data_IF_750791406968
#
_entry.id   IF_750791406968
#
_cell.length_a   1.000
_cell.length_b   1.000
_cell.length_c   1.000
_cell.angle_alpha   90.00
_cell.angle_beta   90.00
_cell.angle_gamma   90.00
#
_symmetry.space_group_name_H-M   'P 1'
#
loop_
_entity.id
_entity.type
_entity.pdbx_description
1 polymer ?
#
# COMPACT_ATOMS: atom_id res chain seq x y z
N UNK A 1 0.12 -2.27 -31.70
CA UNK A 1 -1.40 -1.72 -31.92
C UNK A 1 -2.17 -2.39 -31.25
N UNK A 2 -2.16 -3.71 -30.63
CA UNK A 2 -3.20 -4.81 -30.12
C UNK A 2 -3.53 -4.07 -28.43
N UNK A 3 -2.65 -3.41 -27.84
CA UNK A 3 -3.07 -3.20 -26.11
C UNK A 3 -4.06 -1.82 -26.59
N UNK A 4 -4.07 -0.71 -28.17
CA UNK A 4 -4.67 0.21 -27.78
C UNK A 4 -5.87 0.41 -27.99
N UNK A 5 -5.79 -0.54 -28.83
CA UNK A 5 -7.73 -1.48 -29.31
C UNK A 5 -8.22 -2.08 -28.24
N UNK A 6 -7.67 -3.05 -26.79
CA UNK A 6 -8.01 -3.27 -25.71
C UNK A 6 -8.82 -2.29 -24.97
N UNK A 7 -7.54 -0.70 -24.51
CA UNK A 7 -7.80 0.44 -23.91
C UNK A 7 -9.05 0.90 -24.07
N UNK A 8 -9.28 0.76 -26.31
CA UNK A 8 -10.41 1.72 -25.78
C UNK A 8 -12.21 0.69 -26.08
N UNK A 9 -11.51 -0.73 -26.20
CA UNK A 9 -12.97 -1.64 -25.94
C UNK A 9 -13.44 -1.24 -24.77
N UNK A 10 -12.82 -0.64 -23.52
CA UNK A 10 -13.59 -0.76 -22.19
C UNK A 10 -14.84 -0.11 -21.81
N UNK A 11 -15.85 -0.01 -21.75
CA UNK A 11 -16.91 0.12 -21.29
C UNK A 11 -16.80 1.58 -20.54
N UNK A 12 -17.61 2.64 -20.58
CA UNK A 12 -17.29 3.67 -20.10
C UNK A 12 -17.72 3.72 -18.33
N UNK A 13 -18.26 2.93 -18.31
CA UNK A 13 -18.54 2.60 -16.74
C UNK A 13 -17.86 1.98 -15.97
N UNK A 14 -16.51 1.34 -16.91
CA UNK A 14 -15.45 0.66 -15.86
C UNK A 14 -14.14 1.57 -16.25
N UNK A 15 -14.56 2.79 -16.83
CA UNK A 15 -13.44 4.41 -16.90
C UNK A 15 -13.11 4.52 -15.06
N UNK A 16 -14.15 5.15 -14.77
CA UNK A 16 -14.05 5.77 -13.37
C UNK A 16 -13.53 4.60 -12.48
N UNK A 17 -13.51 3.35 -12.45
CA UNK A 17 -12.93 2.38 -11.81
C UNK A 17 -11.44 1.72 -11.52
N UNK A 18 -11.27 2.22 -12.55
CA UNK A 18 -9.92 2.04 -13.26
C UNK A 18 -8.58 3.65 -13.02
N UNK A 19 -9.61 4.43 -13.03
CA UNK A 19 -9.25 5.88 -12.85
C UNK A 19 -9.04 6.16 -11.27
N UNK A 20 -10.00 5.36 -9.96
CA UNK A 20 -9.78 5.29 -9.21
C UNK A 20 -8.40 4.54 -8.55
N UNK A 21 -8.31 3.60 -9.38
CA UNK A 21 -6.96 2.44 -8.65
C UNK A 21 -5.55 3.01 -9.09
N UNK A 22 -5.78 4.10 -10.35
CA UNK A 22 -4.65 4.83 -10.76
C UNK A 22 -4.40 5.52 -9.88
N UNK A 23 -5.32 6.44 -9.50
CA UNK A 23 -5.13 7.50 -8.34
C UNK A 23 -4.63 7.27 -7.63
N UNK A 24 -5.28 6.10 -6.59
CA UNK A 24 -4.96 5.43 -5.42
C UNK A 24 -4.08 4.48 -5.12
N UNK A 25 -3.20 4.02 -6.26
CA UNK A 25 -1.68 3.45 -6.36
C UNK A 25 -0.52 4.56 -6.26
N UNK A 26 -0.94 5.81 -6.74
CA UNK A 26 -0.09 7.17 -6.70
C UNK A 26 -0.07 7.35 -5.73
N UNK A 27 -1.41 7.90 -4.61
CA UNK A 27 -1.46 8.14 -3.57
C UNK A 27 -0.85 7.49 -2.60
N UNK A 28 -1.01 5.91 -2.44
CA UNK A 28 -0.51 5.18 -1.34
C UNK A 28 1.14 4.60 -1.88
N UNK A 29 1.60 4.64 -2.89
CA UNK A 29 3.08 4.03 -3.33
C UNK A 29 3.69 4.99 -3.60
N UNK A 30 3.18 6.49 -3.65
CA UNK A 30 4.28 7.33 -3.64
C UNK A 30 5.03 8.06 -1.80
N UNK A 31 4.22 7.71 -0.88
CA UNK A 31 4.87 7.67 0.21
C UNK A 31 5.64 7.01 0.74
N UNK A 32 5.45 5.55 0.36
CA UNK A 32 6.38 4.72 0.15
C UNK A 32 8.12 4.70 -0.53
N UNK A 33 7.77 5.46 -1.56
CA UNK A 33 8.91 5.91 -2.16
C UNK A 33 9.61 7.10 -1.23
N UNK A 34 9.12 7.95 -0.64
CA UNK A 34 9.50 9.57 -0.64
C UNK A 34 9.96 9.03 1.53
N UNK A 35 9.33 8.34 2.24
CA UNK A 35 9.82 7.63 3.25
C UNK A 35 11.49 7.53 3.38
N UNK A 36 11.70 6.31 2.97
CA UNK A 36 13.25 6.00 3.41
C UNK A 36 14.20 7.48 2.94
N UNK A 37 13.60 8.69 1.73
CA UNK A 37 14.38 9.84 1.82
C UNK A 37 14.56 10.54 3.07
N UNK A 38 13.12 10.45 3.57
CA UNK A 38 12.96 11.24 4.84
C UNK A 38 13.91 11.04 6.01
N UNK A 39 14.33 9.55 6.19
CA UNK A 39 14.92 8.57 7.43
C UNK A 39 16.02 8.47 7.18
N UNK A 40 16.73 8.94 6.00
CA UNK A 40 18.31 9.06 6.16
C UNK A 40 19.29 7.68 6.30
N UNK A 41 17.99 6.94 6.03
CA UNK A 41 18.33 5.12 6.11
C UNK A 41 17.62 4.58 4.98
N UNK A 42 18.43 3.85 4.42
CA UNK A 42 18.14 3.19 2.58
C UNK A 42 17.36 2.27 3.13
N UNK A 43 17.36 1.07 4.06
CA UNK A 43 17.09 -0.10 4.23
C UNK A 43 15.57 0.14 5.47
N UNK A 44 14.90 1.01 5.37
CA UNK A 44 14.28 1.17 6.79
C UNK A 44 13.96 0.41 7.66
N UNK A 45 15.39 -0.02 8.06
CA UNK A 45 15.75 -1.09 9.24
C UNK A 45 16.44 -0.87 10.04
N UNK A 46 16.95 0.18 10.51
CA UNK A 46 17.39 0.69 11.45
C UNK A 46 16.39 1.19 12.78
N UNK A 47 16.57 2.85 13.07
CA UNK A 47 15.39 2.92 14.37
C UNK A 47 13.88 3.00 14.00
N UNK A 48 13.59 2.71 12.46
CA UNK A 48 12.17 2.99 12.09
C UNK A 48 12.38 1.37 11.26
N UNK A 49 12.11 0.32 11.74
CA UNK A 49 12.02 -0.63 10.97
C UNK A 49 10.52 -1.14 10.94
N UNK A 50 9.94 -0.60 9.64
CA UNK A 50 8.33 -0.79 9.65
C UNK A 50 7.99 -2.89 9.69
N UNK A 51 9.45 -3.50 9.62
CA UNK A 51 9.25 -5.00 9.65
C UNK A 51 9.48 -5.80 11.15
N UNK A 52 9.64 -4.94 11.28
CA UNK A 52 10.28 -5.28 12.99
C UNK A 52 9.35 -5.44 13.94
N UNK A 53 8.39 -5.88 13.93
CA UNK A 53 6.39 -5.86 14.60
C UNK A 53 7.32 -6.47 16.16
N UNK A 54 7.86 -7.43 16.28
CA UNK A 54 7.68 -8.59 17.51
C UNK A 54 9.03 -9.42 17.90
N UNK A 55 10.13 -8.52 17.12
CA UNK A 55 11.34 -9.43 17.13
C UNK A 55 12.44 -9.01 18.15
N UNK A 56 12.93 -9.34 19.46
CA UNK A 56 13.51 -9.24 20.23
C UNK A 56 14.95 -9.68 20.16
N UNK A 57 16.08 -9.03 19.69
CA UNK A 57 17.29 -9.26 19.64
C UNK A 57 18.04 -8.87 20.64
N UNK A 58 18.96 -10.13 20.95
CA UNK A 58 20.24 -9.72 21.94
C UNK A 58 21.38 -8.72 21.36
N UNK A 59 20.91 -7.19 22.15
CA UNK A 59 21.74 -6.32 21.78
C UNK A 59 20.90 -4.55 21.89
N UNK A 60 19.55 -4.86 22.07
CA UNK A 60 19.01 -3.55 21.54
C UNK A 60 19.21 -3.00 23.07
N UNK A 61 18.88 -1.13 22.98
CA UNK A 61 18.74 -0.36 23.78
C UNK A 61 17.46 -0.47 24.05
N UNK A 62 17.05 0.35 25.72
CA UNK A 62 15.78 0.56 25.58
C UNK A 62 14.80 1.62 24.79
N UNK A 63 15.72 2.39 24.25
CA UNK A 63 15.57 3.73 23.36
C UNK A 63 14.89 3.13 22.29
N UNK A 64 15.24 2.05 21.15
CA UNK A 64 15.01 1.27 20.11
C UNK A 64 13.79 0.44 20.74
N UNK A 65 13.59 -0.37 21.47
CA UNK A 65 12.41 -0.84 21.88
C UNK A 65 10.97 0.25 21.97
N UNK A 66 11.48 1.55 22.29
CA UNK A 66 9.91 2.32 22.66
C UNK A 66 10.07 3.09 21.07
N UNK A 67 10.78 3.23 20.18
CA UNK A 67 11.01 3.67 18.61
C UNK A 67 9.75 2.77 17.83
N UNK A 68 10.46 1.30 18.43
CA UNK A 68 9.56 0.15 17.86
C UNK A 68 7.83 0.21 17.72
N UNK A 69 7.94 0.73 19.27
CA UNK A 69 6.51 0.26 19.46
C UNK A 69 6.01 1.33 18.67
N UNK A 70 6.62 2.80 18.51
CA UNK A 70 5.60 3.99 18.02
C UNK A 70 5.16 3.64 16.56
N UNK A 71 6.36 2.93 15.78
CA UNK A 71 6.40 2.72 14.35
C UNK A 71 5.32 1.61 14.13
N UNK A 72 5.53 0.74 14.89
CA UNK A 72 4.33 -0.95 15.14
C UNK A 72 3.20 -0.27 15.13
N UNK A 73 2.39 1.20 16.33
CA UNK A 73 1.60 1.58 15.66
C UNK A 73 0.80 2.02 15.05
N UNK A 74 1.66 2.54 13.95
CA UNK A 74 1.34 3.15 12.39
C UNK A 74 0.64 1.63 11.86
N UNK A 75 2.12 0.83 11.45
CA UNK A 75 0.95 -0.50 11.00
C UNK A 75 0.08 -1.15 11.53
N UNK A 76 -0.60 -0.97 12.77
CA UNK A 76 -1.60 -1.09 13.40
C UNK A 76 -3.14 -0.18 13.26
N UNK A 77 -2.78 1.02 13.10
CA UNK A 77 -3.53 2.08 12.44
C UNK A 77 -3.86 1.64 10.99
N UNK A 78 -2.84 1.30 10.21
CA UNK A 78 -3.11 1.18 8.95
C UNK A 78 -4.13 -0.26 8.45
N UNK A 79 -3.60 -1.09 9.42
CA UNK A 79 -4.31 -2.26 9.32
C UNK A 79 -5.94 -2.32 9.75
N UNK A 80 -6.34 -1.60 10.89
CA UNK A 80 -7.06 -1.19 11.59
C UNK A 80 -8.49 -0.81 10.54
N UNK A 81 -7.35 0.47 9.85
CA UNK A 81 -8.17 1.20 8.92
C UNK A 81 -8.75 0.35 7.96
N UNK A 82 -8.28 -0.34 7.16
CA UNK A 82 -8.16 -1.28 6.01
C UNK A 82 -9.28 -1.87 6.58
N UNK A 83 -9.81 -2.38 7.53
CA UNK A 83 -10.79 -3.47 8.12
C UNK A 83 -12.02 -3.07 8.13
N UNK A 84 -12.04 -1.13 8.96
CA UNK A 84 -13.08 -0.82 9.32
C UNK A 84 -13.33 -0.54 7.56
N UNK A 85 -12.63 0.14 6.97
CA UNK A 85 -13.45 0.59 5.48
C UNK A 85 -14.09 -0.59 4.79
N UNK A 86 -13.75 -1.91 5.15
CA UNK A 86 -13.49 -3.06 4.47
C UNK A 86 -15.55 -3.51 4.68
N UNK A 87 -15.15 -3.54 6.36
CA UNK A 87 -16.19 -3.61 6.96
C UNK A 87 -17.57 -3.03 6.36
N UNK A 88 -17.19 -1.81 6.46
CA UNK A 88 -18.63 -0.92 5.58
C UNK A 88 -18.51 -0.60 4.06
N UNK A 89 -17.78 -0.75 3.58
CA UNK A 89 -17.76 -0.58 2.10
C UNK A 89 -17.83 -2.15 1.48
N UNK A 90 -17.41 -3.18 1.80
CA UNK A 90 -17.33 -4.69 1.65
C UNK A 90 -15.58 -4.43 0.73
N UNK A 91 -16.03 -4.93 -0.51
CA UNK A 91 -15.24 -5.46 -1.74
C UNK A 91 -14.17 -4.06 -2.11
N UNK A 92 -14.73 -2.77 -1.92
CA UNK A 92 -14.70 -1.44 -2.78
C UNK A 92 -13.29 -0.95 -2.21
N UNK A 93 -12.91 -1.08 -1.06
CA UNK A 93 -11.30 -0.86 -0.46
C UNK A 93 -10.05 -2.10 -1.25
N UNK A 94 -10.20 -3.16 -1.51
CA UNK A 94 -9.61 -4.14 -2.12
C UNK A 94 -9.54 -4.37 -3.09
N UNK A 95 -10.00 -4.17 -3.84
CA UNK A 95 -10.89 -3.69 -5.77
C UNK A 95 -10.49 -2.32 -6.37
N UNK A 96 -10.65 -1.43 -5.60
CA UNK A 96 -10.54 -0.34 -5.98
C UNK A 96 -9.17 0.74 -5.59
N UNK A 97 -9.04 0.34 -4.10
CA UNK A 97 -8.02 1.68 -2.78
C UNK A 97 -7.00 0.84 -3.04
N UNK A 98 -6.77 -0.10 -2.58
CA UNK A 98 -5.82 -1.05 -2.43
C UNK A 98 -4.76 -1.27 -3.52
N UNK A 99 -3.81 -0.73 -3.88
CA UNK A 99 -3.05 -0.86 -5.27
C UNK A 99 -2.55 -2.09 -5.23
N UNK A 100 -2.26 -3.01 -3.81
CA UNK A 100 -1.65 -4.46 -4.40
C UNK A 100 -3.11 -5.45 -4.92
N UNK A 101 -4.49 -5.03 -4.73
CA UNK A 101 -5.46 -5.80 -5.26
C UNK A 101 -6.37 -5.32 -6.71
N UNK A 102 -6.51 -3.86 -6.84
CA UNK A 102 -6.55 -2.98 -7.91
C UNK A 102 -5.47 -3.37 -9.14
N UNK A 103 -4.02 -2.95 -8.55
CA UNK A 103 -2.99 -3.32 -10.09
C UNK A 103 -2.68 -4.32 -10.51
N UNK A 104 -3.05 -5.71 -10.21
CA UNK A 104 -3.16 -6.65 -10.56
C UNK A 104 -4.37 -7.48 -11.58
N UNK A 105 -5.65 -6.70 -10.99
CA UNK A 105 -6.53 -7.07 -11.68
C UNK A 105 -6.32 -5.41 -13.30
N UNK A 106 -6.09 -4.68 -13.06
CA UNK A 106 -5.70 -3.92 -14.36
C UNK A 106 -4.49 -4.87 -15.49
N UNK A 107 -3.95 -5.23 -15.02
CA UNK A 107 -2.77 -5.96 -15.46
C UNK A 107 -3.02 -7.54 -16.55
N UNK A 108 -4.21 -7.93 -15.26
CA UNK A 108 -4.91 -8.79 -15.91
C UNK A 108 -5.57 -8.29 -17.33
N UNK A 109 -6.22 -7.98 -17.30
CA UNK A 109 -7.54 -7.26 -18.28
C UNK A 109 -6.44 -6.41 -19.30
N UNK A 110 -5.14 -6.03 -19.05
CA UNK A 110 -4.29 -5.18 -20.24
C UNK A 110 -3.50 -6.48 -21.08
N UNK A 111 -3.36 -7.27 -20.17
CA UNK A 111 -2.47 -8.45 -20.86
C UNK A 111 -3.15 -9.23 -21.40
N UNK A 112 -3.46 -9.80 -22.90
CA UNK A 112 -4.78 -10.97 -22.70
C UNK A 112 -4.09 -12.15 -22.35
#
# INVERSE_FOLDING_TARGET
MKLINQILAIPNGQKYRYFIIILACFAILAPWVFLPSLVGNPDLCGKVCVRRFFLYFPGMTLEDLGNQMSVAWIGVIALSLILVTSFFFGRMWCGYICPMGGFPELVSRMIP
#
